data_IF_363423570472
#
_entry.id   IF_363423570472
#
_cell.length_a   1.000
_cell.length_b   1.000
_cell.length_c   1.000
_cell.angle_alpha   90.00
_cell.angle_beta   90.00
_cell.angle_gamma   90.00
#
_symmetry.space_group_name_H-M   'P 1'
#
loop_
_entity.id
_entity.type
_entity.pdbx_description
1 polymer ?
#
# COMPACT_ATOMS: atom_id res chain seq x y z
N UNK A 1 -12.32 0.42 19.23
CA UNK A 1 -11.09 0.23 17.42
C UNK A 1 -11.66 1.25 16.51
N UNK A 2 -11.00 2.06 15.96
CA UNK A 2 -11.53 2.98 15.14
C UNK A 2 -11.13 2.37 13.71
N UNK A 3 -11.55 2.60 12.76
CA UNK A 3 -11.50 2.97 10.83
C UNK A 3 -9.90 3.52 10.08
N UNK A 4 -9.42 2.85 9.84
CA UNK A 4 -8.23 3.82 9.26
C UNK A 4 -7.81 3.37 8.16
N UNK A 5 -7.50 4.11 7.34
CA UNK A 5 -6.16 4.33 6.46
C UNK A 5 -5.40 4.73 6.40
N UNK A 6 -4.39 3.57 5.72
CA UNK A 6 -3.09 3.99 5.63
C UNK A 6 -2.58 3.66 4.02
N UNK A 7 -1.85 5.05 3.61
CA UNK A 7 -1.26 4.98 2.66
C UNK A 7 0.16 4.87 2.88
N UNK A 8 0.71 3.84 2.65
CA UNK A 8 1.98 3.61 2.21
C UNK A 8 3.33 3.75 0.44
N UNK A 9 3.93 4.82 0.70
CA UNK A 9 4.60 4.33 -0.62
C UNK A 9 6.08 4.23 -0.63
N UNK A 10 6.66 3.33 -0.80
CA UNK A 10 7.84 2.47 -0.97
C UNK A 10 8.52 2.85 -2.30
N UNK A 11 10.10 2.88 -1.84
CA UNK A 11 11.02 3.35 -2.95
C UNK A 11 10.68 2.16 -3.92
N UNK A 12 10.67 2.99 -5.06
CA UNK A 12 10.92 2.16 -6.39
C UNK A 12 11.92 1.35 -7.10
N UNK A 13 13.06 1.26 -6.34
CA UNK A 13 14.37 0.58 -6.86
C UNK A 13 13.72 -0.73 -5.78
N UNK A 14 13.19 -0.82 -4.90
CA UNK A 14 12.95 -1.97 -4.47
C UNK A 14 12.68 -3.29 -4.98
N UNK A 15 13.03 -4.66 -5.03
CA UNK A 15 12.59 -5.49 -5.51
C UNK A 15 11.04 -5.94 -4.80
N UNK A 16 10.07 -6.61 -5.95
CA UNK A 16 8.77 -6.98 -5.54
C UNK A 16 8.97 -7.88 -3.88
N UNK A 17 9.81 -8.51 -3.72
CA UNK A 17 9.97 -9.61 -2.69
C UNK A 17 10.11 -8.67 -1.55
N UNK A 18 10.95 -7.62 -1.63
CA UNK A 18 11.25 -6.58 -0.11
C UNK A 18 10.36 -5.49 0.00
N UNK A 19 9.17 -5.13 -0.97
CA UNK A 19 7.60 -4.48 -0.99
C UNK A 19 6.63 -5.58 -0.33
N UNK A 20 6.83 -6.73 -0.50
CA UNK A 20 5.53 -7.61 -0.11
C UNK A 20 6.00 -7.67 1.67
N UNK A 21 7.40 -7.89 1.63
CA UNK A 21 8.16 -7.63 2.83
C UNK A 21 7.45 -6.62 4.11
N UNK A 22 7.59 -5.62 3.24
CA UNK A 22 7.75 -4.23 3.94
C UNK A 22 5.87 -4.25 4.46
N UNK A 23 5.12 -4.41 3.52
CA UNK A 23 3.86 -4.26 3.63
C UNK A 23 3.57 -5.30 5.03
N UNK A 24 3.57 -6.79 5.03
CA UNK A 24 3.62 -7.88 6.06
C UNK A 24 4.13 -7.32 6.92
N UNK A 25 5.25 -6.75 7.41
CA UNK A 25 6.06 -6.00 8.48
C UNK A 25 4.98 -5.14 9.01
N UNK A 26 4.92 -3.99 8.43
CA UNK A 26 3.03 -3.02 8.72
C UNK A 26 2.22 -3.53 8.89
N UNK A 27 1.34 -4.74 8.95
CA UNK A 27 0.42 -5.16 8.67
C UNK A 27 0.58 -6.26 10.14
N UNK A 28 1.39 -7.04 10.14
CA UNK A 28 1.59 -7.46 11.45
C UNK A 28 2.08 -6.69 12.86
N UNK A 29 3.04 -5.63 12.53
CA UNK A 29 2.52 -4.59 13.79
C UNK A 29 1.13 -4.33 14.37
N UNK A 30 0.24 -4.19 13.14
CA UNK A 30 -1.18 -3.86 13.71
C UNK A 30 -1.83 -4.70 14.56
N UNK A 31 -1.60 -6.14 13.52
CA UNK A 31 -1.88 -7.10 14.18
C UNK A 31 -1.89 -7.81 15.59
N UNK A 32 -0.08 -7.71 15.37
CA UNK A 32 0.48 -8.06 17.30
C UNK A 32 0.03 -7.37 18.15
N UNK A 33 -0.92 -5.77 17.82
CA UNK A 33 -1.05 -4.96 18.90
C UNK A 33 -2.84 -5.18 18.93
N UNK A 34 -3.26 -5.56 18.30
CA UNK A 34 -4.63 -6.12 18.61
C UNK A 34 -5.48 -5.32 17.86
N UNK A 35 -4.70 -4.90 16.62
CA UNK A 35 -5.71 -4.36 15.20
C UNK A 35 -5.87 -5.20 14.14
N UNK A 36 -6.93 -4.90 13.33
CA UNK A 36 -7.25 -5.82 12.51
C UNK A 36 -7.21 -5.22 10.73
N UNK A 37 -6.16 -5.33 10.65
CA UNK A 37 -5.84 -4.78 9.10
C UNK A 37 -6.89 -6.02 7.97
N UNK A 38 -8.20 -5.35 7.36
CA UNK A 38 -8.65 -6.13 6.64
C UNK A 38 -8.90 -6.14 5.32
N UNK A 39 -8.03 -4.95 5.15
CA UNK A 39 -7.81 -4.40 3.85
C UNK A 39 -7.00 -4.36 2.95
N UNK A 40 -5.72 -4.65 2.18
CA UNK A 40 -4.41 -4.17 1.09
C UNK A 40 -4.75 -4.49 -0.12
N UNK A 41 -4.83 -3.21 -0.05
CA UNK A 41 -4.38 -3.34 -2.05
C UNK A 41 -3.31 -3.06 -2.32
N UNK A 42 -2.81 -3.69 -3.13
CA UNK A 42 -1.64 -3.10 -3.76
C UNK A 42 -1.33 -2.70 -5.25
N UNK A 43 -1.62 -1.27 -5.29
CA UNK A 43 -1.70 -0.50 -6.57
C UNK A 43 -0.29 -0.94 -7.87
N UNK A 44 0.49 -1.19 -7.24
CA UNK A 44 1.90 -1.21 -7.60
C UNK A 44 2.50 0.02 -7.81
N UNK A 45 3.63 0.05 -8.92
CA UNK A 45 4.44 1.38 -9.31
C UNK A 45 3.70 2.35 -9.74
N UNK A 46 3.73 3.19 -9.60
CA UNK A 46 3.20 4.71 -9.61
C UNK A 46 4.33 6.03 -9.86
N UNK A 47 3.72 6.73 -11.31
CA UNK A 47 4.78 7.98 -11.34
C UNK A 47 3.86 9.11 -10.17
N UNK A 48 5.00 9.94 -9.64
CA UNK A 48 4.50 10.85 -8.67
C UNK A 48 4.31 11.93 -10.25
N UNK A 49 3.63 13.32 -9.41
CA UNK A 49 3.12 14.30 -10.28
C UNK A 49 4.79 15.20 -9.81
N UNK A 50 5.44 14.92 -9.45
CA UNK A 50 6.40 15.95 -8.84
C UNK A 50 7.72 14.75 -8.57
N UNK A 51 8.81 15.55 -8.36
CA UNK A 51 10.36 14.69 -7.64
C UNK A 51 9.87 14.38 -5.95
N UNK A 52 9.88 13.58 -5.40
CA UNK A 52 9.88 13.36 -4.55
C UNK A 52 10.87 12.17 -3.53
N UNK A 53 11.59 13.07 -2.29
CA UNK A 53 12.81 12.15 -2.32
C UNK A 53 13.71 11.89 -3.41
N UNK A 54 13.85 12.68 -4.18
CA UNK A 54 14.92 12.15 -5.53
C UNK A 54 14.02 11.31 -6.23
N UNK A 55 12.85 10.79 -6.33
CA UNK A 55 12.03 9.59 -7.16
C UNK A 55 11.14 10.28 -7.61
N UNK A 56 10.95 9.82 -8.83
CA UNK A 56 9.80 10.11 -9.63
C UNK A 56 8.77 9.31 -9.75
N UNK A 57 8.96 7.80 -8.89
CA UNK A 57 7.90 6.82 -8.61
C UNK A 57 8.05 6.51 -7.47
N UNK A 58 7.21 5.48 -7.31
CA UNK A 58 7.10 4.40 -5.91
C UNK A 58 5.80 3.82 -6.33
N UNK A 59 6.10 2.60 -5.35
CA UNK A 59 4.96 1.29 -5.07
C UNK A 59 4.33 2.15 -4.43
N UNK A 60 2.37 2.43 -4.34
CA UNK A 60 1.61 2.48 -3.70
C UNK A 60 1.01 1.15 -2.99
N UNK A 61 0.79 1.57 -1.53
CA UNK A 61 0.04 0.06 -1.18
C UNK A 61 -0.79 0.96 -0.16
N UNK A 62 -1.78 0.68 -0.05
CA UNK A 62 -3.01 0.86 0.62
C UNK A 62 -3.74 -0.18 1.76
N UNK A 63 -3.49 0.21 3.11
CA UNK A 63 -3.69 -0.74 4.12
C UNK A 63 -5.39 -0.20 4.74
N UNK A 64 -6.54 -0.70 5.38
CA UNK A 64 -7.51 -0.37 5.38
C UNK A 64 -7.35 -1.43 6.78
N UNK A 65 -7.54 -0.65 8.42
CA UNK A 65 -7.44 -1.44 9.29
C UNK A 65 -8.51 -1.08 10.33
N UNK A 66 -9.09 -1.81 11.35
CA UNK A 66 -9.26 -1.54 12.46
C UNK A 66 -8.67 -1.02 13.82
N UNK A 67 -8.18 -0.50 14.29
CA UNK A 67 -7.60 -0.42 15.80
C UNK A 67 -7.43 0.67 16.49
N UNK A 68 -6.84 0.63 17.99
CA UNK A 68 -6.56 1.84 19.05
C UNK A 68 -5.47 2.60 18.41
N UNK A 69 -5.95 4.17 18.69
CA UNK A 69 -5.52 5.17 18.11
C UNK A 69 -3.62 5.22 18.21
N UNK A 70 -3.29 4.03 19.50
CA UNK A 70 -2.30 3.87 19.89
C UNK A 70 -1.27 3.11 19.31
N UNK A 71 -1.80 2.24 18.19
CA UNK A 71 -1.70 1.28 17.51
C UNK A 71 -1.25 2.08 15.88
N UNK A 72 -2.00 2.52 16.05
CA UNK A 72 -1.90 3.76 14.70
C UNK A 72 -0.64 4.72 14.93
N UNK A 73 -0.81 5.05 16.24
CA UNK A 73 0.95 6.21 16.66
C UNK A 73 1.97 5.47 16.04
N UNK A 74 1.99 3.97 16.46
CA UNK A 74 3.24 3.47 16.57
C UNK A 74 3.62 3.44 15.27
N UNK A 75 2.59 3.11 14.26
CA UNK A 75 2.82 2.74 12.93
C UNK A 75 3.19 3.21 12.19
N UNK A 76 2.74 4.60 12.82
CA UNK A 76 2.97 6.08 12.08
C UNK A 76 4.75 6.10 12.00
N UNK A 77 4.95 5.86 13.82
CA UNK A 77 6.68 6.23 13.72
C UNK A 77 7.62 4.97 13.62
N UNK A 78 6.78 4.02 12.84
CA UNK A 78 7.45 2.63 12.61
C UNK A 78 7.96 3.29 10.92
N UNK A 79 6.67 3.12 10.21
CA UNK A 79 6.79 3.68 8.74
C UNK A 79 7.48 5.03 8.70
N UNK A 80 7.76 5.78 9.45
CA UNK A 80 8.67 7.04 9.32
C UNK A 80 10.67 6.79 9.65
N UNK A 81 10.34 5.62 10.63
CA UNK A 81 11.78 5.81 10.59
C UNK A 81 12.27 4.50 9.76
N UNK A 82 11.13 3.53 8.77
CA UNK A 82 11.69 2.57 7.25
C UNK A 82 12.31 3.47 6.48
N UNK A 83 13.55 3.41 5.99
CA UNK A 83 14.53 3.99 5.08
C UNK A 83 13.71 3.77 4.18
N UNK A 84 13.21 2.43 3.88
CA UNK A 84 12.35 2.11 2.23
C UNK A 84 11.06 2.84 2.34
N UNK A 85 10.51 3.66 2.71
CA UNK A 85 8.92 4.11 3.16
C UNK A 85 9.54 5.65 2.39
N UNK A 86 9.38 5.91 1.36
CA UNK A 86 9.41 7.38 0.67
C UNK A 86 8.27 8.04 1.28
N UNK A 87 7.12 7.91 2.00
CA UNK A 87 6.11 8.92 2.39
C UNK A 87 4.59 7.51 2.87
N UNK A 88 4.60 8.24 3.85
CA UNK A 88 3.18 7.68 4.69
C UNK A 88 1.78 8.33 4.82
N UNK A 89 0.98 7.57 4.83
CA UNK A 89 -0.19 8.61 5.34
C UNK A 89 -1.25 8.02 6.40
N UNK A 90 -1.31 8.18 7.77
CA UNK A 90 -2.38 7.64 8.46
C UNK A 90 -3.73 8.58 8.67
N UNK A 91 -4.91 7.89 8.52
CA UNK A 91 -6.28 8.84 7.81
C UNK A 91 -7.19 8.33 8.80
N UNK A 92 -7.86 8.66 10.23
CA UNK A 92 -8.81 8.62 10.53
C UNK A 92 -9.96 8.45 9.70
N UNK A 93 -10.69 7.12 9.34
CA UNK A 93 -11.81 7.22 8.52
C UNK A 93 -13.16 7.27 9.48
N UNK A 94 -13.98 8.47 9.16
CA UNK A 94 -15.62 8.14 9.42
C UNK A 94 -16.12 6.72 9.11
N UNK A 95 -16.89 6.36 9.94
CA UNK A 95 -17.63 5.36 10.34
C UNK A 95 -18.24 5.05 8.95
N UNK A 96 -19.36 5.78 8.62
CA UNK A 96 -19.87 5.73 7.40
C UNK A 96 -19.53 5.63 6.03
N UNK A 97 -17.85 5.58 5.89
CA UNK A 97 -17.21 5.35 4.81
C UNK A 97 -16.18 4.40 4.99
N UNK A 98 -16.25 3.41 6.24
CA UNK A 98 -15.10 2.36 6.68
C UNK A 98 -15.81 1.46 5.52
N UNK A 99 -14.82 0.38 5.03
CA UNK A 99 -15.33 -0.68 3.79
C UNK A 99 -16.39 -0.43 3.13
N UNK A 100 -16.24 0.66 2.51
CA UNK A 100 -17.00 0.83 1.26
C UNK A 100 -16.09 1.08 -0.04
N UNK A 101 -16.61 0.30 -1.10
CA UNK A 101 -15.62 0.26 -2.44
C UNK A 101 -15.04 2.01 -2.60
N UNK A 102 -14.01 2.04 -2.61
CA UNK A 102 -13.70 3.47 -3.35
C UNK A 102 -14.07 3.40 -4.68
N UNK A 103 -14.60 4.78 -5.41
CA UNK A 103 -14.61 5.23 -6.96
C UNK A 103 -13.19 5.33 -7.17
N UNK A 104 -12.65 5.23 -7.72
CA UNK A 104 -11.03 4.63 -8.44
C UNK A 104 -9.91 4.63 -8.17
N UNK A 105 -10.37 3.06 -7.37
CA UNK A 105 -9.27 2.33 -7.04
C UNK A 105 -8.66 1.81 -8.55
N UNK A 106 -7.99 1.44 -8.83
CA UNK A 106 -7.49 0.97 -10.56
C UNK A 106 -7.86 -0.55 -10.46
N UNK A 107 -9.07 -0.12 -11.59
CA UNK A 107 -8.89 -1.73 -12.05
C UNK A 107 -8.13 -2.57 -11.95
N UNK A 108 -8.10 -3.43 -11.66
CA UNK A 108 -6.45 -4.81 -11.65
C UNK A 108 -6.59 -4.29 -12.99
N UNK A 109 -5.77 -3.92 -13.34
CA UNK A 109 -5.28 -3.98 -14.90
C UNK A 109 -4.74 -5.58 -14.86
N UNK A 110 -5.74 -6.45 -16.01
CA UNK A 110 -6.20 -7.59 -16.55
C UNK A 110 -4.31 -7.76 -16.56
N UNK A 111 -4.34 -8.41 -16.33
CA UNK A 111 -3.06 -9.40 -16.94
C UNK A 111 -2.99 -9.36 -18.44
N UNK A 112 -2.43 -8.17 -19.09
CA UNK A 112 -2.50 -8.38 -20.81
C UNK A 112 -2.48 -9.27 -21.05
N UNK A 113 -2.60 -10.35 -21.92
CA UNK A 113 -2.03 -11.74 -22.04
C UNK A 113 -1.31 -11.22 -23.32
N UNK A 114 -0.04 -11.43 -23.26
CA UNK A 114 1.03 -11.37 -24.37
C UNK A 114 0.39 -11.53 -25.73
N UNK A 115 0.34 -10.55 -26.74
CA UNK A 115 -0.43 -10.82 -27.66
C UNK A 115 0.62 -12.00 -28.45
N UNK A 116 -0.42 -13.10 -28.60
CA UNK A 116 0.19 -14.70 -29.12
C UNK A 116 1.23 -14.43 -29.81
N UNK A 117 2.24 -15.75 -29.57
CA UNK A 117 3.10 -15.62 -30.51
C UNK A 117 2.21 -16.59 -31.02
N UNK A 118 2.02 -15.92 -32.32
CA UNK A 118 1.28 -16.56 -33.84
C UNK A 118 2.35 -17.17 -34.50
N UNK A 119 2.43 -18.27 -33.78
CA UNK A 119 3.62 -19.58 -34.69
C UNK A 119 2.52 -19.71 -36.24
N UNK A 120 3.48 -18.84 -36.87
CA UNK A 120 3.20 -19.77 -38.35
C UNK A 120 4.44 -19.22 -39.34
N UNK A 121 5.19 -20.32 -39.63
CA UNK A 121 5.90 -20.74 -41.00
C UNK A 121 7.51 -20.37 -41.45
N UNK A 122 7.85 -21.50 -41.16
CA UNK A 122 8.50 -22.20 -41.92
C UNK A 122 9.44 -23.58 -41.94
#
# INVERSE_FOLDING_TARGET
MRPYEVMIILDSSLEEDAVRAAVDRATDLIRNRGGDPYRVDRWGKRRFAYELNHRWDGYYVLVEAQAEPAVMTELDRALHLADEVVRHKVIRLPERVAGRARPGAPAREEARPEPGQDSNGA
#
